data_IF_654816200944
#
_entry.id   IF_654816200944
#
_cell.length_a   1.000
_cell.length_b   1.000
_cell.length_c   1.000
_cell.angle_alpha   90.00
_cell.angle_beta   90.00
_cell.angle_gamma   90.00
#
_symmetry.space_group_name_H-M   'P 1'
#
loop_
_entity.id
_entity.type
_entity.pdbx_description
1 polymer ?
#
# COMPACT_ATOMS: atom_id res chain seq x y z
N UNK A 1 1.46 14.97 -7.80
CA UNK A 1 2.18 15.10 -6.13
C UNK A 1 2.50 16.23 -5.84
N UNK A 2 2.00 16.15 -5.20
CA UNK A 2 1.58 18.02 -4.30
C UNK A 2 2.57 17.89 -3.13
N UNK A 3 3.91 18.76 -3.15
CA UNK A 3 4.85 18.65 -2.09
C UNK A 3 4.60 19.76 -1.22
N UNK A 4 4.21 19.94 -0.18
CA UNK A 4 4.50 20.70 0.80
C UNK A 4 5.79 20.75 1.46
N UNK A 5 6.73 21.99 1.33
CA UNK A 5 8.13 22.37 1.31
C UNK A 5 7.94 22.98 2.64
N UNK A 6 8.92 22.13 3.69
CA UNK A 6 9.62 22.80 4.63
C UNK A 6 10.63 23.60 4.24
N UNK A 7 10.96 24.52 5.26
CA UNK A 7 12.25 25.54 4.96
C UNK A 7 13.63 25.19 4.76
N UNK A 8 13.55 23.90 5.52
CA UNK A 8 14.96 22.71 5.81
C UNK A 8 15.11 21.68 4.35
N UNK A 9 15.69 21.65 3.97
CA UNK A 9 16.02 20.70 2.48
C UNK A 9 15.33 19.13 2.54
N UNK A 10 14.11 19.77 2.41
CA UNK A 10 12.52 18.03 2.36
C UNK A 10 11.60 18.28 2.24
N UNK A 11 10.31 17.76 1.70
CA UNK A 11 9.10 18.50 2.00
C UNK A 11 8.98 17.28 3.03
N UNK A 12 8.29 18.18 3.91
CA UNK A 12 7.93 17.80 5.49
C UNK A 12 6.67 16.69 5.57
N UNK A 13 5.69 17.33 4.53
CA UNK A 13 4.86 16.85 4.48
C UNK A 13 4.51 16.13 3.05
N UNK A 14 3.97 14.64 2.54
CA UNK A 14 3.21 14.08 1.40
C UNK A 14 1.85 14.53 1.27
N UNK A 15 1.37 14.68 -0.12
CA UNK A 15 0.62 13.88 0.26
C UNK A 15 -0.40 12.95 -1.03
N UNK A 16 -1.36 12.26 -0.92
CA UNK A 16 -1.41 11.19 -1.49
C UNK A 16 -3.02 11.63 -2.14
N UNK A 17 -2.89 11.36 -3.31
CA UNK A 17 -4.49 11.54 -3.87
C UNK A 17 -4.74 10.37 -4.54
N UNK A 18 -5.96 9.87 -5.11
CA UNK A 18 -5.89 8.70 -5.90
C UNK A 18 -5.95 9.23 -7.45
N UNK A 19 -6.03 8.26 -8.15
CA UNK A 19 -6.81 8.58 -10.02
C UNK A 19 -8.01 8.34 -9.83
N UNK A 20 -8.28 7.45 -11.43
CA UNK A 20 -9.35 6.59 -11.19
C UNK A 20 -10.23 5.52 -9.81
N UNK A 21 -8.64 5.19 -9.73
CA UNK A 21 -9.05 4.30 -8.88
C UNK A 21 -7.93 4.35 -7.56
N UNK A 22 -6.67 3.60 -7.71
CA UNK A 22 -5.47 3.70 -6.87
C UNK A 22 -4.10 4.53 -7.82
N UNK A 23 -3.29 4.91 -7.63
CA UNK A 23 -2.42 5.41 -7.93
C UNK A 23 -1.02 4.92 -7.61
N UNK A 24 0.05 4.61 -8.12
CA UNK A 24 1.12 3.59 -8.12
C UNK A 24 2.13 4.28 -7.39
N UNK A 25 1.83 5.71 -7.55
CA UNK A 25 2.71 6.35 -6.13
C UNK A 25 2.55 6.42 -4.94
N UNK A 26 1.68 5.72 -4.67
CA UNK A 26 1.28 5.00 -3.07
C UNK A 26 2.51 4.87 -2.42
N UNK A 27 3.26 3.71 -2.72
CA UNK A 27 4.24 3.57 -2.11
C UNK A 27 5.59 3.90 -1.94
N UNK A 28 5.47 5.14 -2.96
CA UNK A 28 6.75 6.06 -2.67
C UNK A 28 6.50 7.23 -2.12
N UNK A 29 5.36 7.09 -2.15
CA UNK A 29 5.02 8.26 -1.20
C UNK A 29 4.85 8.42 0.52
N UNK A 30 4.70 6.79 0.49
CA UNK A 30 5.08 6.02 1.86
C UNK A 30 6.02 5.96 1.82
N UNK A 31 7.09 5.28 1.24
CA UNK A 31 8.78 5.07 1.51
C UNK A 31 9.33 6.24 2.15
N UNK A 32 8.55 7.07 2.35
CA UNK A 32 9.60 8.39 2.50
C UNK A 32 9.89 8.93 3.72
N UNK A 33 9.89 8.10 4.73
CA UNK A 33 9.68 8.90 5.97
C UNK A 33 9.18 9.82 6.86
N UNK A 34 8.18 10.33 5.70
CA UNK A 34 7.41 11.57 6.33
C UNK A 34 6.07 11.46 6.47
N UNK A 35 5.20 12.19 7.21
CA UNK A 35 3.92 11.76 7.35
C UNK A 35 3.25 12.09 6.06
N UNK A 36 2.48 11.27 5.72
CA UNK A 36 1.33 10.92 4.66
C UNK A 36 -0.08 11.61 4.63
N UNK A 37 -0.59 12.82 4.84
CA UNK A 37 -1.76 13.63 3.98
C UNK A 37 -2.47 12.48 3.07
N UNK A 38 -2.98 11.27 3.75
CA UNK A 38 -4.17 10.52 2.53
C UNK A 38 -5.19 11.00 2.69
N UNK A 39 -5.41 11.45 1.38
CA UNK A 39 -7.04 11.99 0.57
C UNK A 39 -8.29 10.37 0.67
N UNK A 40 -8.70 10.35 1.51
CA UNK A 40 -10.02 9.29 1.98
C UNK A 40 -10.35 8.73 0.60
N UNK A 41 -10.12 7.60 -0.04
CA UNK A 41 -11.22 7.02 -1.20
C UNK A 41 -11.17 6.04 -0.98
N UNK A 42 -12.74 5.73 -1.61
CA UNK A 42 -13.69 4.07 -1.37
C UNK A 42 -12.67 3.26 -2.42
N UNK A 43 -11.90 3.23 -2.92
CA UNK A 43 -11.42 2.16 -3.42
C UNK A 43 -10.10 1.68 -2.29
N UNK A 44 -10.28 0.33 -2.56
CA UNK A 44 -9.13 -0.63 -1.42
C UNK A 44 -8.21 -1.15 -2.87
N UNK A 45 -6.76 -1.30 -2.45
CA UNK A 45 -5.77 -1.95 -3.29
C UNK A 45 -4.80 -3.01 -2.05
N UNK A 46 -4.05 -3.80 -2.39
CA UNK A 46 -3.55 -4.35 -1.57
C UNK A 46 -2.27 -3.72 -0.10
N UNK A 47 -2.09 -2.49 -0.24
CA UNK A 47 -1.25 -1.01 0.51
C UNK A 47 -2.49 -0.82 1.53
N UNK A 48 -3.75 -0.23 1.22
CA UNK A 48 -4.85 0.67 1.88
C UNK A 48 -5.25 -0.64 2.75
N UNK A 49 -5.26 -1.79 2.52
CA UNK A 49 -5.87 -2.61 2.99
C UNK A 49 -5.42 -2.94 4.75
N UNK A 50 -3.68 -2.69 4.34
CA UNK A 50 -3.03 -2.96 5.56
C UNK A 50 -2.54 -1.56 6.48
N UNK A 51 -2.42 -0.31 5.90
CA UNK A 51 -2.62 0.65 6.25
C UNK A 51 -3.25 1.40 7.33
N UNK A 52 -3.47 1.32 8.63
CA UNK A 52 -3.78 1.98 9.45
C UNK A 52 -3.56 3.73 9.81
N UNK A 53 -5.44 4.09 9.55
CA UNK A 53 -5.02 5.88 9.76
C UNK A 53 -4.34 5.89 11.35
N UNK A 54 -3.99 7.45 11.61
CA UNK A 54 -3.38 8.05 12.36
C UNK A 54 -2.06 7.11 12.83
N UNK A 55 -1.52 6.09 12.83
CA UNK A 55 -0.03 5.20 12.77
C UNK A 55 0.85 5.22 11.19
N UNK A 56 0.14 5.17 10.01
CA UNK A 56 0.91 4.74 9.03
C UNK A 56 0.80 6.46 8.17
N UNK A 57 -0.63 6.69 8.26
CA UNK A 57 -0.73 8.24 7.67
C UNK A 57 -2.18 9.10 8.12
N UNK A 58 -1.86 9.91 7.81
CA UNK A 58 -3.12 10.81 8.30
C UNK A 58 -4.15 11.02 7.29
N UNK A 59 -5.35 10.76 7.68
CA UNK A 59 -6.68 10.93 6.77
C UNK A 59 -6.94 11.91 6.67
N UNK A 60 -6.90 12.62 5.28
CA UNK A 60 -7.32 14.00 4.84
C UNK A 60 -9.23 13.97 4.53
N UNK A 61 -10.22 14.56 4.56
CA UNK A 61 -11.81 14.06 4.55
C UNK A 61 -11.48 14.88 3.18
N UNK A 62 -12.06 14.44 2.41
CA UNK A 62 -12.25 14.32 1.11
C UNK A 62 -13.16 15.82 0.56
N UNK A 63 -14.18 15.47 1.49
CA UNK A 63 -15.57 16.73 0.77
C UNK A 63 -14.89 18.01 1.43
N UNK A 64 -13.80 17.90 2.63
CA UNK A 64 -13.58 19.29 2.95
C UNK A 64 -11.41 19.26 3.24
N UNK A 65 -11.15 18.75 2.14
CA UNK A 65 -9.82 18.51 1.42
C UNK A 65 -8.65 20.03 1.98
N UNK A 66 -9.22 21.58 1.41
CA UNK A 66 -8.81 22.57 2.09
C UNK A 66 -7.91 22.66 3.99
N UNK A 67 -9.23 22.31 4.32
CA UNK A 67 -9.22 22.67 5.69
C UNK A 67 -8.70 21.51 6.32
N UNK A 68 -9.00 19.84 6.22
CA UNK A 68 -8.44 18.81 7.14
C UNK A 68 -6.78 19.13 6.55
N UNK A 69 -6.37 19.45 5.45
CA UNK A 69 -4.94 19.29 5.58
C UNK A 69 -4.18 20.76 6.17
N UNK A 70 -5.01 21.75 6.48
CA UNK A 70 -4.81 22.82 6.97
C UNK A 70 -4.26 22.30 8.56
N UNK A 71 -5.54 21.66 9.07
CA UNK A 71 -5.91 21.23 10.27
C UNK A 71 -4.60 20.10 10.60
N UNK A 72 -4.58 19.11 9.80
CA UNK A 72 -3.06 18.35 9.83
C UNK A 72 -1.65 18.48 9.73
N UNK A 73 -1.96 19.56 9.10
CA UNK A 73 -0.27 20.96 8.71
C UNK A 73 -0.08 21.63 10.38
N UNK A 74 -0.64 22.13 10.60
CA UNK A 74 -1.45 22.84 12.11
C UNK A 74 -0.40 21.55 13.12
N UNK A 75 -1.30 20.85 13.15
CA UNK A 75 -1.41 19.89 14.29
C UNK A 75 0.09 19.33 14.17
N UNK A 76 0.48 18.66 13.11
CA UNK A 76 1.44 18.06 12.86
C UNK A 76 3.14 18.84 12.83
N UNK A 77 2.77 20.04 12.84
CA UNK A 77 3.74 21.92 13.18
C UNK A 77 3.74 21.55 14.90
N UNK A 78 2.74 21.80 15.46
CA UNK A 78 2.22 21.57 16.93
C UNK A 78 2.98 20.37 17.35
N UNK A 79 3.19 19.00 17.22
CA UNK A 79 3.43 17.80 17.68
C UNK A 79 4.23 17.55 16.98
N UNK A 80 5.35 17.72 16.03
CA UNK A 80 6.54 17.09 15.45
C UNK A 80 6.55 15.76 15.00
N UNK A 81 7.46 15.45 16.72
CA UNK A 81 7.62 14.28 17.44
C UNK A 81 6.59 12.94 16.29
N UNK A 82 5.18 13.01 16.62
CA UNK A 82 3.89 12.67 16.42
C UNK A 82 4.06 12.46 15.30
N UNK A 83 3.93 14.00 14.75
CA UNK A 83 3.73 13.38 12.57
C UNK A 83 5.41 12.90 12.32
N UNK A 84 6.51 13.02 12.61
CA UNK A 84 7.26 12.16 12.44
C UNK A 84 7.22 11.11 12.54
N UNK A 85 6.73 10.19 13.82
CA UNK A 85 6.40 8.61 14.35
C UNK A 85 5.67 8.36 12.78
N UNK A 86 4.34 8.68 12.76
CA UNK A 86 3.47 8.35 11.19
C UNK A 86 4.20 8.19 10.40
N UNK A 87 5.09 9.15 10.12
CA UNK A 87 5.94 9.09 8.92
C UNK A 87 6.63 7.78 8.71
N UNK A 88 7.93 7.39 9.56
CA UNK A 88 8.03 6.45 9.73
C UNK A 88 7.48 5.14 9.57
N UNK A 89 6.58 5.35 10.58
CA UNK A 89 5.53 4.33 10.72
C UNK A 89 4.42 3.62 9.71
N UNK A 90 4.93 4.93 8.72
CA UNK A 90 4.41 4.56 7.06
C UNK A 90 5.51 4.06 5.91
N UNK A 91 6.70 4.71 6.56
CA UNK A 91 7.16 3.72 5.66
C UNK A 91 7.97 2.57 6.16
N UNK A 92 8.44 2.04 7.50
CA UNK A 92 8.55 0.93 7.74
C UNK A 92 7.37 -0.27 7.24
N UNK A 93 5.97 -0.15 7.46
CA UNK A 93 5.30 -0.83 6.79
C UNK A 93 5.50 -1.44 5.75
N UNK A 94 5.99 -0.25 4.54
CA UNK A 94 5.69 -0.09 3.07
C UNK A 94 7.34 -1.39 2.95
N UNK A 95 8.51 -0.89 3.60
CA UNK A 95 9.53 -1.62 3.40
C UNK A 95 9.88 -3.33 3.72
N UNK A 96 8.97 -3.29 5.18
CA UNK A 96 9.30 -4.52 6.20
C UNK A 96 8.48 -5.45 5.49
N UNK A 97 6.81 -5.27 5.58
CA UNK A 97 5.84 -5.85 5.32
C UNK A 97 5.01 -5.87 4.17
N UNK A 98 5.50 -5.00 3.24
CA UNK A 98 5.50 -5.23 1.76
C UNK A 98 6.49 -5.60 0.70
N UNK A 99 7.52 -6.34 1.51
CA UNK A 99 8.55 -6.86 0.38
C UNK A 99 8.07 -8.11 -0.37
N UNK A 100 8.64 -8.16 -1.34
CA UNK A 100 8.03 -9.04 -2.49
C UNK A 100 7.64 -10.51 -2.10
N UNK A 101 8.77 -11.37 -1.18
CA UNK A 101 8.09 -12.65 -0.52
C UNK A 101 7.03 -12.89 0.35
N UNK A 102 6.19 -10.98 0.53
CA UNK A 102 5.44 -11.48 0.96
C UNK A 102 3.89 -11.12 0.80
N UNK A 103 4.67 -10.48 -0.46
CA UNK A 103 3.54 -10.21 -1.30
C UNK A 103 2.72 -11.54 -2.37
N UNK A 104 4.00 -12.16 -2.49
CA UNK A 104 3.97 -13.36 -3.58
C UNK A 104 3.18 -14.49 -2.35
N UNK A 105 4.00 -14.32 -0.94
CA UNK A 105 2.64 -15.35 0.11
C UNK A 105 1.36 -14.80 -0.06
N UNK A 106 0.80 -13.90 -0.28
CA UNK A 106 -0.06 -13.34 0.32
C UNK A 106 -1.31 -13.40 -1.41
N UNK A 107 -0.66 -13.48 -2.59
CA UNK A 107 -0.67 -14.09 -3.54
C UNK A 107 -1.20 -15.53 -3.91
N UNK A 108 -0.21 -15.96 -3.52
CA UNK A 108 -0.37 -17.43 -3.14
C UNK A 108 -1.62 -17.88 -2.26
N UNK A 109 -2.06 -17.25 -0.96
CA UNK A 109 -3.04 -17.45 -0.10
C UNK A 109 -4.30 -16.56 -0.74
N UNK A 110 -4.19 -15.70 -1.28
CA UNK A 110 -5.55 -15.31 -1.98
C UNK A 110 -6.12 -16.40 -3.27
N UNK A 111 -5.22 -16.31 -4.19
CA UNK A 111 -5.83 -17.53 -5.18
C UNK A 111 -6.07 -18.58 -4.65
N UNK A 112 -5.05 -19.63 -3.58
CA UNK A 112 -5.76 -20.68 -2.99
C UNK A 112 -7.18 -20.59 -2.00
N UNK A 113 -7.76 -19.24 -1.58
CA UNK A 113 -8.48 -19.18 -1.10
C UNK A 113 -9.73 -18.87 -1.68
N UNK A 114 -9.33 -18.55 -2.78
CA UNK A 114 -10.24 -18.04 -4.03
C UNK A 114 -10.42 -19.47 -4.83
N UNK A 115 -9.15 -19.99 -5.01
CA UNK A 115 -9.73 -21.27 -5.77
C UNK A 115 -10.89 -22.40 -4.95
N UNK A 116 -11.00 -22.38 -3.76
CA UNK A 116 -11.89 -22.83 -2.87
C UNK A 116 -13.35 -22.67 -3.55
N UNK A 117 -13.22 -21.70 -3.67
CA UNK A 117 -15.21 -20.76 -4.02
C UNK A 117 -15.79 -20.96 -5.83
N UNK A 118 -14.69 -21.79 -6.43
CA UNK A 118 -14.59 -21.95 -7.53
C UNK A 118 -15.71 -23.40 -7.60
N UNK A 119 -16.85 -22.98 -8.16
CA UNK A 119 -18.28 -23.99 -8.59
C UNK A 119 -17.32 -25.19 -9.61
N UNK A 120 -15.92 -25.12 -10.46
CA UNK A 120 -15.96 -25.85 -11.37
C UNK A 120 -14.42 -25.79 -11.13
N UNK A 121 -13.75 -26.87 -11.87
CA UNK A 121 -12.17 -27.28 -11.93
C UNK A 121 -11.73 -26.36 -13.13
N UNK A 122 -10.59 -25.18 -13.29
CA UNK A 122 -10.59 -24.67 -14.15
C UNK A 122 -9.46 -26.13 -15.00
N UNK A 123 -9.52 -25.81 -16.41
CA UNK A 123 -8.74 -26.29 -17.03
C UNK A 123 -7.84 -25.77 -18.43
N UNK A 124 -6.66 -26.12 -18.68
CA UNK A 124 -6.10 -25.28 -19.11
C UNK A 124 -6.48 -25.44 -20.78
N UNK A 125 -7.29 -24.17 -21.49
CA UNK A 125 -7.26 -24.43 -23.13
C UNK A 125 -5.97 -24.66 -23.85
N UNK A 126 -6.61 -25.56 -24.85
CA UNK A 126 -5.75 -26.17 -26.05
C UNK A 126 -4.77 -25.40 -26.50
N UNK A 127 -4.97 -23.88 -26.70
CA UNK A 127 -4.73 -22.57 -27.17
C UNK A 127 -3.93 -21.93 -26.02
N UNK A 128 -3.62 -22.04 -24.47
CA UNK A 128 -2.36 -21.70 -24.09
C UNK A 128 -0.87 -21.66 -24.18
N UNK A 129 -0.48 -20.76 -24.03
CA UNK A 129 1.11 -20.91 -23.84
C UNK A 129 1.31 -20.44 -22.44
N UNK A 130 2.32 -21.54 -22.39
CA UNK A 130 3.38 -21.07 -20.72
C UNK A 130 4.06 -20.10 -20.73
N UNK A 131 3.32 -19.36 -19.71
CA UNK A 131 4.57 -18.19 -19.63
C UNK A 131 5.91 -18.27 -18.64
N UNK A 132 7.22 -18.47 -19.83
CA UNK A 132 8.16 -18.71 -18.80
C UNK A 132 9.13 -17.62 -19.32
N UNK A 133 10.28 -17.69 -18.75
CA UNK A 133 11.62 -17.14 -19.16
C UNK A 133 11.86 -17.09 -20.62
N UNK A 134 11.42 -18.47 -21.33
CA UNK A 134 11.82 -18.55 -22.74
C UNK A 134 11.16 -18.05 -23.76
N UNK A 135 9.81 -18.27 -23.34
CA UNK A 135 8.66 -17.65 -23.69
C UNK A 135 8.35 -16.12 -23.97
N UNK A 136 8.97 -15.33 -22.78
CA UNK A 136 8.68 -13.72 -22.22
C UNK A 136 10.25 -12.52 -22.65
N UNK A 137 11.54 -13.85 -22.56
CA UNK A 137 12.75 -12.70 -22.82
C UNK A 137 13.57 -13.28 -23.90
N UNK A 138 12.99 -14.41 -25.03
CA UNK A 138 13.68 -14.51 -25.94
C UNK A 138 13.28 -14.17 -26.92
N UNK A 139 12.43 -14.24 -27.55
CA UNK A 139 11.37 -13.05 -28.63
C UNK A 139 12.00 -11.31 -28.17
N UNK A 140 12.19 -10.97 -27.14
CA UNK A 140 12.39 -9.71 -27.16
C UNK A 140 14.20 -9.10 -27.36
N UNK A 141 14.35 -8.06 -27.60
CA UNK A 141 15.71 -7.86 -28.21
C UNK A 141 16.05 -6.18 -27.40
N UNK A 142 17.33 -6.27 -27.71
CA UNK A 142 17.83 -5.22 -27.22
C UNK A 142 18.04 -4.66 -25.79
N UNK A 143 17.55 -3.26 -25.26
CA UNK A 143 17.34 -2.91 -23.74
C UNK A 143 15.84 -3.54 -23.01
N UNK A 144 14.92 -3.97 -23.86
CA UNK A 144 13.85 -4.64 -23.47
C UNK A 144 14.03 -5.70 -23.08
N UNK A 145 14.81 -6.41 -23.79
CA UNK A 145 15.65 -7.92 -23.38
C UNK A 145 16.57 -7.97 -22.18
N UNK A 146 17.48 -6.76 -21.75
CA UNK A 146 18.50 -6.73 -20.65
C UNK A 146 17.55 -6.48 -19.77
N UNK A 147 16.36 -5.80 -19.57
CA UNK A 147 15.16 -4.95 -18.60
C UNK A 147 14.77 -6.28 -17.91
N UNK A 148 13.93 -7.05 -18.52
CA UNK A 148 13.86 -8.39 -18.79
C UNK A 148 14.35 -9.42 -18.10
N UNK A 149 15.59 -9.61 -18.26
CA UNK A 149 16.61 -10.86 -17.70
C UNK A 149 17.08 -10.14 -16.23
N UNK A 150 17.20 -8.97 -16.27
CA UNK A 150 17.91 -8.51 -15.11
C UNK A 150 16.96 -8.13 -13.99
N UNK A 151 15.42 -8.07 -14.40
CA UNK A 151 14.36 -8.31 -13.56
C UNK A 151 13.74 -9.35 -13.12
N UNK A 152 14.73 -10.57 -14.08
CA UNK A 152 14.01 -12.26 -13.63
C UNK A 152 14.28 -12.39 -12.52
N UNK A 153 13.83 -13.40 -11.53
CA UNK A 153 13.60 -13.64 -10.28
C UNK A 153 14.15 -15.24 -10.55
N UNK A 154 15.67 -15.83 -10.31
CA UNK A 154 16.29 -16.44 -10.98
C UNK A 154 16.37 -17.10 -9.47
N UNK A 155 16.34 -17.20 -8.40
CA UNK A 155 15.99 -18.24 -7.13
C UNK A 155 14.28 -18.20 -6.60
N UNK A 156 13.62 -19.45 -7.17
CA UNK A 156 12.26 -20.16 -6.44
C UNK A 156 13.12 -19.84 -5.10
N UNK A 157 12.19 -19.42 -4.08
CA UNK A 157 13.01 -19.36 -2.54
C UNK A 157 13.05 -20.72 -2.04
N UNK A 158 14.28 -20.76 -1.32
CA UNK A 158 14.92 -22.43 -0.99
C UNK A 158 13.79 -22.51 -0.07
N UNK A 159 12.89 -21.77 0.48
CA UNK A 159 12.00 -22.35 1.80
C UNK A 159 10.37 -22.41 1.67
N UNK A 160 9.96 -23.47 2.26
CA UNK A 160 7.81 -23.36 1.92
C UNK A 160 7.63 -21.62 1.88
N UNK A 161 6.73 -21.20 1.01
CA UNK A 161 6.14 -20.00 1.70
C UNK A 161 5.73 -20.05 3.26
N UNK A 162 5.60 -18.68 3.86
CA UNK A 162 5.63 -18.42 4.74
C UNK A 162 4.09 -18.82 5.60
N UNK A 163 4.26 -19.28 6.65
CA UNK A 163 2.90 -19.56 7.38
C UNK A 163 1.91 -18.42 7.71
N UNK A 164 1.24 -18.03 7.12
CA UNK A 164 1.07 -16.43 7.15
C UNK A 164 -0.02 -16.83 8.45
N UNK A 165 0.21 -15.68 9.62
CA UNK A 165 -0.46 -16.06 11.04
C UNK A 165 -2.13 -16.26 10.71
N UNK A 166 -2.40 -16.93 11.98
CA UNK A 166 -4.18 -17.06 11.97
C UNK A 166 -4.82 -15.42 11.36
N UNK A 167 -5.62 -15.53 10.58
CA UNK A 167 -6.47 -14.61 10.28
C UNK A 167 -7.23 -13.53 11.39
N UNK A 168 -7.88 -12.84 11.38
CA UNK A 168 -7.90 -11.96 12.78
C UNK A 168 -9.26 -12.52 13.01
N UNK A 169 -9.19 -12.44 14.20
CA UNK A 169 -10.83 -12.58 14.58
C UNK A 169 -11.96 -12.01 14.28
N UNK A 170 -12.61 -11.74 14.06
CA UNK A 170 -14.24 -11.01 14.25
C UNK A 170 -13.84 -9.82 15.40
N UNK A 171 -13.56 -10.07 16.33
CA UNK A 171 -13.65 -9.23 17.63
C UNK A 171 -12.39 -8.34 17.19
N UNK A 172 -10.89 -8.71 16.60
CA UNK A 172 -10.38 -7.91 16.41
C UNK A 172 -9.75 -7.38 14.92
N UNK A 173 -10.90 -7.71 13.65
CA UNK A 173 -11.07 -7.43 13.04
C UNK A 173 -11.78 -5.89 12.78
N UNK A 174 -12.94 -5.96 14.19
CA UNK A 174 -13.75 -5.00 14.37
C UNK A 174 -12.93 -4.14 15.02
N UNK A 175 -12.30 -4.42 16.41
CA UNK A 175 -11.36 -3.22 16.84
C UNK A 175 -10.47 -2.62 15.82
N UNK A 176 -9.81 -2.90 14.99
CA UNK A 176 -9.17 -2.33 13.65
C UNK A 176 -10.09 -1.39 13.12
N UNK A 177 -10.88 -2.29 12.58
CA UNK A 177 -12.01 -1.37 11.29
C UNK A 177 -12.58 0.39 12.14
N UNK A 178 -13.17 -0.15 14.06
CA UNK A 178 -13.41 0.79 14.82
C UNK A 178 -12.69 1.85 14.97
N UNK A 179 -11.16 1.51 15.14
CA UNK A 179 -9.98 2.21 15.61
C UNK A 179 -9.76 3.74 14.21
N UNK A 180 -9.47 2.87 12.72
CA UNK A 180 -9.75 3.80 11.74
C UNK A 180 -11.23 4.37 11.75
N UNK A 181 -11.98 3.84 12.20
CA UNK A 181 -13.21 4.98 11.91
C UNK A 181 -13.49 6.09 13.11
N UNK A 182 -12.91 5.87 14.03
CA UNK A 182 -12.85 7.18 15.41
C UNK A 182 -11.70 8.03 14.81
N UNK A 183 -10.35 7.71 14.26
CA UNK A 183 -9.72 8.37 13.46
C UNK A 183 -10.62 9.65 12.68
N UNK A 184 -10.74 8.49 11.54
CA UNK A 184 -11.90 9.66 10.62
C UNK A 184 -13.05 10.22 10.81
N UNK A 185 -13.73 9.70 12.47
CA UNK A 185 -14.72 10.68 12.96
C UNK A 185 -14.26 12.10 13.80
N UNK A 186 -12.85 11.67 14.13
CA UNK A 186 -12.36 12.99 14.56
C UNK A 186 -12.26 13.89 13.42
N UNK A 187 -11.08 13.65 12.44
CA UNK A 187 -10.91 14.45 11.19
C UNK A 187 -12.02 15.26 10.69
N UNK A 188 -13.25 14.35 10.76
CA UNK A 188 -14.43 14.96 10.01
C UNK A 188 -15.01 16.49 10.98
N UNK A 189 -14.92 15.77 12.51
CA UNK A 189 -15.49 16.55 13.67
C UNK A 189 -14.65 18.14 13.45
N UNK A 190 -13.90 18.12 13.35
CA UNK A 190 -12.75 19.67 12.66
C UNK A 190 -13.49 20.32 11.97
N UNK A 191 -14.59 21.59 12.79
CA UNK A 191 -15.25 22.14 11.94
C UNK A 191 -14.14 23.64 11.92
N UNK A 192 -13.30 23.85 10.87
CA UNK A 192 -12.99 25.15 10.72
C UNK A 192 -13.84 26.44 10.97
#
# INVERSE_FOLDING_TARGET
>A
MVLLRSSDNGCRYKVYVEGNAWSVSEKYILACDSPVLFVTTPFQDILSRGLVAGKHYWPINREHICKSIKFAVDWGNEHPVQAQLIGEQGSQFVREEMSMDYIYDYMLHLLTEYAKLLRYKPTIPENAVEICTESMACPAQGLHRDCMMDSMERHVAGFDPCTLPPPFTAEEAKAIADRAAEVLRKVEKIKG
#
